data_IF_405063856123
#
_entry.id   IF_405063856123
#
_cell.length_a   1.000
_cell.length_b   1.000
_cell.length_c   1.000
_cell.angle_alpha   90.00
_cell.angle_beta   90.00
_cell.angle_gamma   90.00
#
_symmetry.space_group_name_H-M   'P 1'
#
loop_
_entity.id
_entity.type
_entity.pdbx_description
1 polymer ?
#
# COMPACT_ATOMS: atom_id res chain seq x y z
N UNK A 1 -71.65 -47.87 -22.48
CA UNK A 1 -70.46 -48.68 -23.17
C UNK A 1 -69.13 -48.54 -22.54
N UNK A 2 -68.66 -49.16 -22.01
CA UNK A 2 -67.35 -49.14 -21.20
C UNK A 2 -66.18 -47.92 -20.47
N UNK A 3 -65.95 -47.96 -19.42
CA UNK A 3 -65.68 -48.46 -18.80
C UNK A 3 -63.89 -47.77 -19.18
N UNK A 4 -62.61 -47.04 -18.41
CA UNK A 4 -61.53 -47.31 -17.67
C UNK A 4 -61.37 -45.65 -17.56
N UNK A 5 -61.14 -45.24 -16.08
CA UNK A 5 -60.52 -45.35 -14.94
C UNK A 5 -58.64 -45.01 -15.06
N UNK A 6 -58.27 -43.96 -14.33
CA UNK A 6 -56.85 -43.68 -13.68
C UNK A 6 -56.10 -42.56 -13.25
N UNK A 7 -56.41 -41.88 -12.32
CA UNK A 7 -55.51 -41.94 -10.75
C UNK A 7 -54.54 -40.98 -11.19
N UNK A 8 -54.51 -40.06 -10.46
CA UNK A 8 -53.40 -38.91 -10.38
C UNK A 8 -52.07 -39.77 -9.76
N UNK A 9 -51.00 -39.59 -10.50
CA UNK A 9 -49.21 -39.91 -9.22
C UNK A 9 -48.65 -38.52 -9.84
N UNK A 10 -48.32 -37.68 -8.68
CA UNK A 10 -47.18 -37.35 -8.24
C UNK A 10 -45.85 -37.10 -9.01
N UNK A 11 -45.26 -35.78 -9.68
CA UNK A 11 -44.02 -35.59 -9.78
C UNK A 11 -43.82 -34.38 -8.94
N UNK A 12 -43.77 -34.42 -7.44
CA UNK A 12 -42.92 -33.65 -6.68
C UNK A 12 -41.39 -33.90 -6.42
N UNK A 13 -40.56 -33.40 -7.52
CA UNK A 13 -39.47 -33.69 -7.09
C UNK A 13 -38.61 -32.54 -5.92
N UNK A 14 -38.24 -33.14 -4.87
CA UNK A 14 -37.38 -32.28 -4.12
C UNK A 14 -36.84 -30.64 -4.00
N UNK A 15 -37.55 -29.78 -2.84
CA UNK A 15 -36.92 -29.13 -2.31
C UNK A 15 -36.46 -29.47 -0.87
N UNK A 16 -36.39 -30.44 -0.25
CA UNK A 16 -35.90 -30.97 0.68
C UNK A 16 -34.45 -31.22 0.90
N UNK A 17 -33.36 -31.24 -0.31
CA UNK A 17 -31.93 -31.56 0.65
C UNK A 17 -31.24 -30.34 0.85
N UNK A 18 -32.31 -28.65 0.68
CA UNK A 18 -31.18 -27.48 1.41
C UNK A 18 -31.47 -27.35 3.07
N UNK A 19 -32.37 -27.66 3.79
CA UNK A 19 -32.27 -27.38 5.05
C UNK A 19 -31.40 -28.38 5.55
N UNK A 20 -31.42 -29.70 5.41
CA UNK A 20 -29.94 -30.39 6.23
C UNK A 20 -28.74 -30.20 6.40
N UNK A 21 -28.49 -29.03 5.39
CA UNK A 21 -27.03 -28.98 5.43
C UNK A 21 -27.04 -27.64 6.09
N UNK A 22 -27.76 -26.49 6.17
CA UNK A 22 -27.95 -25.13 6.90
C UNK A 22 -27.86 -25.81 8.72
N UNK A 23 -28.42 -26.33 8.74
CA UNK A 23 -28.84 -27.26 10.12
C UNK A 23 -27.15 -27.71 10.54
N UNK A 24 -26.86 -28.50 9.62
CA UNK A 24 -25.85 -29.20 10.08
C UNK A 24 -24.18 -28.31 10.06
N UNK A 25 -24.19 -27.38 9.28
CA UNK A 25 -23.44 -26.21 9.77
C UNK A 25 -23.43 -25.52 10.43
N UNK A 26 -24.35 -24.94 10.76
CA UNK A 26 -24.79 -24.18 12.32
C UNK A 26 -24.68 -24.67 13.41
N UNK A 27 -24.86 -26.57 13.26
CA UNK A 27 -24.47 -27.13 14.84
C UNK A 27 -22.87 -27.52 14.76
N UNK A 28 -22.18 -27.62 13.14
CA UNK A 28 -20.92 -27.27 12.88
C UNK A 28 -19.77 -26.28 13.72
N UNK A 29 -20.63 -25.26 13.49
CA UNK A 29 -20.07 -23.77 13.50
C UNK A 29 -20.32 -23.74 15.62
N UNK A 30 -21.65 -23.94 15.85
CA UNK A 30 -21.71 -24.01 17.29
C UNK A 30 -20.68 -25.10 18.37
N UNK A 31 -20.76 -26.10 17.47
CA UNK A 31 -19.28 -27.21 18.01
C UNK A 31 -18.18 -26.41 18.14
N UNK A 32 -17.42 -25.86 16.76
CA UNK A 32 -16.08 -25.09 17.08
C UNK A 32 -15.93 -24.14 17.53
N UNK A 33 -17.26 -23.26 17.50
CA UNK A 33 -17.51 -22.07 18.48
C UNK A 33 -17.15 -22.38 20.41
N UNK A 34 -17.67 -23.60 20.48
CA UNK A 34 -17.54 -24.00 21.84
C UNK A 34 -16.26 -24.75 21.98
N UNK A 35 -15.76 -25.16 20.80
CA UNK A 35 -14.67 -25.90 21.38
C UNK A 35 -13.25 -24.81 21.70
N UNK A 36 -13.50 -23.97 20.43
CA UNK A 36 -12.62 -22.56 20.85
C UNK A 36 -12.62 -21.82 21.72
N UNK A 37 -13.74 -21.98 22.24
CA UNK A 37 -14.60 -21.24 24.23
C UNK A 37 -13.97 -22.21 24.99
N UNK A 38 -14.04 -23.31 24.94
CA UNK A 38 -13.25 -24.38 25.94
C UNK A 38 -11.68 -24.27 25.95
N UNK A 39 -11.08 -24.34 24.86
CA UNK A 39 -9.85 -24.60 24.92
C UNK A 39 -8.98 -23.15 25.93
N UNK A 40 -8.63 -23.72 26.69
CA UNK A 40 -7.91 -22.20 27.43
C UNK A 40 -6.88 -22.04 26.74
N UNK A 41 -6.47 -22.38 25.47
CA UNK A 41 -5.82 -21.47 24.86
C UNK A 41 -6.44 -20.20 24.69
N UNK A 42 -5.65 -18.87 25.69
CA UNK A 42 -5.61 -17.91 25.69
C UNK A 42 -5.84 -17.43 24.07
N UNK A 43 -6.50 -16.45 23.90
CA UNK A 43 -6.62 -15.81 22.45
C UNK A 43 -5.30 -15.70 21.89
N UNK A 44 -4.60 -16.18 21.24
CA UNK A 44 -3.19 -15.69 20.92
C UNK A 44 -2.87 -14.72 21.02
N UNK A 45 -2.22 -14.36 22.00
CA UNK A 45 -1.95 -13.17 21.86
C UNK A 45 -1.73 -12.38 21.20
N UNK A 46 -2.20 -11.87 20.21
CA UNK A 46 -1.70 -11.05 18.87
C UNK A 46 -0.77 -9.94 19.55
N UNK A 47 0.83 -10.37 19.95
CA UNK A 47 1.86 -9.95 20.00
C UNK A 47 1.69 -9.11 19.00
N UNK A 48 1.93 -7.71 18.53
CA UNK A 48 1.92 -6.61 17.46
C UNK A 48 3.09 -7.11 17.16
N UNK A 49 3.12 -7.65 16.01
CA UNK A 49 4.47 -8.22 14.70
C UNK A 49 5.44 -7.11 15.16
N UNK A 50 5.70 -6.54 16.25
CA UNK A 50 6.97 -5.31 16.20
C UNK A 50 7.98 -6.05 15.88
N UNK A 51 8.82 -5.62 15.62
CA UNK A 51 9.95 -6.23 14.90
C UNK A 51 10.85 -6.60 16.35
N UNK A 52 11.49 -7.72 16.87
CA UNK A 52 11.84 -7.85 17.84
C UNK A 52 13.14 -6.85 18.52
N UNK A 53 13.69 -5.76 17.50
CA UNK A 53 14.83 -4.97 17.38
C UNK A 53 14.24 -3.79 17.27
N UNK A 54 12.88 -3.77 16.97
CA UNK A 54 12.09 -2.12 16.87
C UNK A 54 12.61 -1.14 17.83
N UNK A 55 13.12 0.24 17.70
CA UNK A 55 13.31 1.03 18.61
C UNK A 55 12.89 2.47 18.33
N UNK A 56 12.63 3.16 19.10
CA UNK A 56 12.40 4.62 18.68
C UNK A 56 13.37 5.26 18.71
N UNK A 57 13.60 6.24 17.46
CA UNK A 57 14.44 7.11 17.33
C UNK A 57 14.12 8.68 17.11
N UNK A 58 14.63 9.52 16.18
CA UNK A 58 14.60 11.01 15.61
C UNK A 58 15.42 10.97 14.42
N UNK A 59 14.35 11.25 13.22
CA UNK A 59 15.06 11.62 11.90
C UNK A 59 14.46 13.15 11.70
N UNK A 60 15.04 14.56 11.91
CA UNK A 60 14.65 15.73 11.37
C UNK A 60 14.08 16.06 12.47
N UNK A 61 14.15 15.90 13.96
CA UNK A 61 13.22 16.17 14.97
C UNK A 61 11.69 15.14 14.83
N UNK A 62 11.35 14.58 13.73
CA UNK A 62 10.27 13.60 14.28
C UNK A 62 10.48 12.08 14.29
N UNK A 63 9.49 11.27 15.40
CA UNK A 63 9.95 10.21 15.86
C UNK A 63 9.99 9.65 14.70
N UNK A 64 10.90 7.81 14.65
CA UNK A 64 10.75 6.81 13.77
C UNK A 64 11.21 5.70 14.30
N UNK A 65 10.57 4.92 13.87
CA UNK A 65 11.33 3.15 14.44
C UNK A 65 12.67 3.20 13.41
N UNK A 66 13.71 2.81 14.08
CA UNK A 66 14.54 2.07 13.79
C UNK A 66 14.62 0.95 14.05
N UNK A 67 14.87 0.21 12.93
CA UNK A 67 15.33 -1.49 12.63
C UNK A 67 16.30 -2.32 12.15
N UNK A 68 16.70 -3.33 12.95
CA UNK A 68 17.98 -3.60 12.10
C UNK A 68 17.87 -4.24 10.14
N UNK A 69 19.24 -4.06 9.90
CA UNK A 69 19.06 -3.98 8.27
C UNK A 69 18.17 -5.05 7.84
N UNK A 70 18.33 -6.04 8.49
CA UNK A 70 17.15 -8.04 8.44
C UNK A 70 16.05 -7.57 8.17
N UNK A 71 15.48 -6.47 9.23
CA UNK A 71 13.78 -6.08 9.49
C UNK A 71 13.62 -5.38 8.94
N UNK A 72 14.70 -4.07 8.35
CA UNK A 72 14.09 -3.15 7.01
C UNK A 72 13.92 -4.04 5.73
N UNK A 73 15.36 -5.16 5.49
CA UNK A 73 14.76 -5.85 4.14
C UNK A 73 13.36 -7.32 4.19
N UNK A 74 13.49 -7.25 5.81
CA UNK A 74 11.69 -8.20 5.62
C UNK A 74 10.94 -7.55 5.51
N UNK A 75 10.81 -6.29 6.29
CA UNK A 75 9.22 -5.17 5.84
C UNK A 75 9.87 -4.97 4.41
N UNK A 76 10.51 -4.58 3.32
CA UNK A 76 10.39 -4.36 2.42
C UNK A 76 9.34 -5.30 1.63
N UNK A 77 9.93 -7.10 1.80
CA UNK A 77 9.58 -8.01 1.19
C UNK A 77 8.05 -7.80 1.52
N UNK A 78 7.56 -7.38 2.69
CA UNK A 78 6.31 -7.94 3.09
C UNK A 78 5.78 -6.40 2.43
N UNK A 79 6.03 -5.09 2.45
CA UNK A 79 5.02 -4.19 1.32
C UNK A 79 5.18 -4.60 0.22
N UNK A 80 6.25 -5.13 -0.52
CA UNK A 80 6.17 -5.66 -1.72
C UNK A 80 5.13 -6.86 -1.72
N UNK A 81 5.12 -7.66 -1.15
CA UNK A 81 3.99 -8.76 -1.01
C UNK A 81 2.30 -8.34 -1.05
N UNK A 82 2.09 -7.00 -0.48
CA UNK A 82 0.93 -6.39 -0.84
C UNK A 82 0.13 -6.35 -2.46
N UNK A 83 0.04 -7.34 -2.78
CA UNK A 83 -0.30 -6.79 -4.37
C UNK A 83 -1.39 -6.08 -4.65
N UNK A 84 -2.31 -5.56 -3.83
CA UNK A 84 -3.24 -4.32 -3.58
C UNK A 84 -2.63 -3.31 -4.41
N UNK A 85 -1.67 -2.79 -4.00
CA UNK A 85 -0.32 -1.59 -4.37
C UNK A 85 -0.04 -2.35 -5.59
N UNK A 86 -0.38 -1.22 -6.52
CA UNK A 86 -0.05 -1.06 -7.57
C UNK A 86 1.53 -0.46 -7.66
N UNK A 87 2.44 -1.37 -7.55
CA UNK A 87 3.66 -0.95 -7.65
C UNK A 87 4.35 -0.55 -8.96
N UNK A 88 3.74 -1.36 -10.09
CA UNK A 88 4.42 -1.13 -11.21
C UNK A 88 3.59 -0.17 -12.52
N UNK A 89 2.47 0.43 -11.51
CA UNK A 89 1.58 1.97 -11.89
C UNK A 89 2.32 2.93 -11.46
N UNK A 90 3.80 3.11 -12.29
CA UNK A 90 4.56 4.27 -11.31
C UNK A 90 4.25 5.77 -11.99
N UNK A 91 3.51 6.10 -13.03
CA UNK A 91 2.69 6.89 -13.33
C UNK A 91 2.48 8.09 -12.55
N UNK A 92 1.83 7.84 -11.74
CA UNK A 92 0.74 8.27 -10.64
C UNK A 92 0.78 7.68 -9.37
N UNK A 93 0.09 8.19 -8.31
CA UNK A 93 -0.57 7.32 -7.38
C UNK A 93 0.54 6.85 -5.80
N UNK A 94 1.82 7.90 -6.58
CA UNK A 94 2.65 7.42 -5.34
C UNK A 94 2.56 8.01 -3.55
N UNK A 95 1.64 8.89 -3.63
CA UNK A 95 1.18 9.40 -2.39
C UNK A 95 -0.12 8.31 -1.70
N UNK A 96 -0.85 7.88 -2.89
CA UNK A 96 -1.75 6.84 -1.91
C UNK A 96 -1.35 5.26 -2.20
N UNK A 97 0.14 5.08 -2.51
CA UNK A 97 0.99 3.48 -1.92
C UNK A 97 1.69 4.19 -0.51
N UNK A 98 2.65 5.10 -0.40
CA UNK A 98 3.37 5.59 0.16
C UNK A 98 2.38 5.56 1.43
N UNK A 99 0.94 6.35 1.19
CA UNK A 99 0.35 6.06 2.48
C UNK A 99 -0.15 4.50 2.94
N UNK A 100 -1.04 4.14 2.23
CA UNK A 100 -0.55 2.77 2.48
C UNK A 100 0.11 1.65 3.09
N UNK A 101 1.48 1.56 2.55
CA UNK A 101 2.65 0.85 3.19
C UNK A 101 2.42 1.76 4.78
N UNK A 102 2.32 3.17 4.80
CA UNK A 102 2.68 3.78 6.06
C UNK A 102 1.67 3.48 7.29
N UNK A 103 0.40 2.93 6.92
CA UNK A 103 -0.20 2.56 7.23
C UNK A 103 -0.50 1.31 7.69
N UNK A 104 0.15 0.42 6.61
CA UNK A 104 0.52 -1.05 7.26
C UNK A 104 1.51 -1.19 8.12
N UNK A 105 2.52 -0.59 7.95
CA UNK A 105 3.29 -0.18 9.14
C UNK A 105 3.46 -0.08 10.28
N UNK A 106 2.40 1.23 10.42
CA UNK A 106 1.95 1.59 11.49
C UNK A 106 1.03 0.55 12.16
N UNK A 107 0.18 -0.36 11.90
CA UNK A 107 -1.04 -1.79 12.36
C UNK A 107 0.30 -2.59 13.06
N UNK A 108 1.66 -2.48 12.50
CA UNK A 108 2.56 -3.28 12.87
C UNK A 108 3.49 -3.28 13.72
N UNK A 109 3.14 -1.85 14.58
CA UNK A 109 3.95 -1.16 15.44
C UNK A 109 4.85 -0.61 14.83
N UNK A 110 5.57 0.04 13.98
CA UNK A 110 6.76 0.47 13.36
C UNK A 110 5.59 1.69 12.76
N UNK A 111 6.71 2.67 13.26
CA UNK A 111 6.39 4.35 12.51
C UNK A 111 6.97 4.66 11.64
N UNK A 112 6.65 4.85 10.81
CA UNK A 112 7.68 5.56 9.86
C UNK A 112 7.55 7.24 9.30
N UNK A 113 8.46 7.68 9.06
CA UNK A 113 8.49 8.45 7.96
C UNK A 113 7.82 8.23 6.90
N UNK A 114 7.59 9.72 6.20
CA UNK A 114 7.64 9.89 4.81
C UNK A 114 8.50 10.61 4.06
N UNK A 115 8.99 10.27 2.97
CA UNK A 115 9.87 11.13 2.58
C UNK A 115 9.56 11.55 1.69
N UNK A 116 9.75 12.92 0.75
CA UNK A 116 9.25 13.41 -0.11
C UNK A 116 10.52 13.85 -0.59
N UNK A 117 10.93 13.56 -2.27
CA UNK A 117 11.79 14.03 -3.01
C UNK A 117 11.41 15.07 -4.20
N UNK A 118 11.56 16.18 -4.14
CA UNK A 118 10.88 17.09 -5.30
C UNK A 118 12.00 18.12 -5.55
N UNK A 119 11.49 18.46 -6.92
CA UNK A 119 12.18 19.61 -7.46
C UNK A 119 11.64 21.11 -7.81
N UNK A 120 12.08 22.34 -7.88
CA UNK A 120 11.62 23.49 -8.24
C UNK A 120 12.02 23.33 -10.09
N UNK A 121 10.37 23.18 -10.66
CA UNK A 121 10.55 23.17 -12.05
C UNK A 121 11.26 24.30 -12.86
N UNK A 122 11.62 25.38 -12.05
CA UNK A 122 12.41 26.72 -12.68
C UNK A 122 12.92 26.33 -12.82
N UNK A 123 14.13 26.00 -11.59
CA UNK A 123 15.77 25.75 -11.64
C UNK A 123 15.83 24.33 -11.82
N UNK A 124 15.32 23.24 -11.88
CA UNK A 124 15.71 21.90 -12.58
C UNK A 124 14.73 21.05 -13.45
N UNK A 125 14.74 19.99 -14.28
CA UNK A 125 14.42 19.04 -13.86
C UNK A 125 13.18 18.29 -13.90
N UNK A 126 12.51 17.95 -14.16
CA UNK A 126 11.82 16.58 -13.35
C UNK A 126 12.91 15.39 -13.10
N UNK A 127 12.28 15.09 -12.27
CA UNK A 127 12.88 13.56 -11.66
C UNK A 127 12.65 12.63 -12.48
N UNK A 128 13.77 11.75 -12.94
CA UNK A 128 12.91 10.63 -13.85
C UNK A 128 13.36 9.54 -13.79
N UNK A 129 12.69 8.30 -13.91
CA UNK A 129 13.04 6.84 -13.81
C UNK A 129 12.90 6.38 -15.49
N UNK A 130 13.83 5.38 -15.69
CA UNK A 130 13.50 4.38 -16.41
C UNK A 130 12.09 3.79 -16.50
N UNK A 131 11.20 3.87 -17.54
CA UNK A 131 9.93 3.12 -17.60
C UNK A 131 10.66 1.43 -17.69
N UNK A 132 9.42 0.57 -17.60
CA UNK A 132 9.58 -1.09 -17.54
C UNK A 132 9.51 -1.06 -19.40
N UNK A 133 9.40 -0.67 -20.21
CA UNK A 133 9.50 -1.14 -21.58
C UNK A 133 10.72 -0.45 -21.96
N UNK A 134 11.61 -0.06 -21.82
CA UNK A 134 13.17 0.36 -21.51
C UNK A 134 13.41 1.70 -22.62
N UNK A 135 11.74 2.21 -22.85
CA UNK A 135 11.69 3.15 -24.42
C UNK A 135 11.71 5.14 -23.88
N UNK A 136 10.44 4.43 -22.86
CA UNK A 136 10.12 5.32 -22.21
C UNK A 136 10.69 6.23 -20.90
N UNK A 137 10.89 7.31 -20.33
CA UNK A 137 10.93 7.65 -18.95
C UNK A 137 9.48 8.19 -18.37
N UNK A 138 9.68 7.85 -16.87
CA UNK A 138 8.57 8.74 -16.42
C UNK A 138 8.83 9.85 -15.38
N UNK A 139 8.26 10.70 -15.48
CA UNK A 139 8.57 12.10 -15.30
C UNK A 139 7.47 12.87 -14.12
N UNK A 140 8.75 13.25 -12.76
CA UNK A 140 7.86 13.41 -12.00
C UNK A 140 8.39 15.10 -11.03
N UNK A 141 7.43 15.76 -10.38
CA UNK A 141 7.83 16.67 -10.00
C UNK A 141 8.29 16.50 -8.94
N UNK A 142 7.97 15.77 -8.07
CA UNK A 142 7.99 15.23 -6.98
C UNK A 142 7.78 13.33 -6.65
N UNK A 143 8.18 12.70 -5.50
CA UNK A 143 7.53 11.52 -5.63
C UNK A 143 8.02 11.60 -3.98
N UNK A 144 7.34 10.20 -3.96
CA UNK A 144 7.21 9.94 -2.25
C UNK A 144 7.34 8.34 -1.98
N UNK A 145 7.54 8.20 -0.98
CA UNK A 145 7.67 7.00 -0.28
C UNK A 145 7.95 7.41 1.24
N UNK A 146 7.59 5.90 1.84
CA UNK A 146 7.73 5.67 3.45
C UNK A 146 9.40 5.84 3.73
N UNK A 147 9.75 6.33 5.10
CA UNK A 147 11.52 5.98 5.54
C UNK A 147 11.38 5.73 6.86
N UNK A 148 12.04 4.84 7.09
CA UNK A 148 12.32 4.25 8.47
C UNK A 148 14.06 4.19 8.61
N UNK A 149 14.03 4.07 9.60
CA UNK A 149 15.89 4.14 10.35
C UNK A 149 16.31 2.89 10.39
N UNK A 150 17.64 2.38 9.93
CA UNK A 150 18.34 1.40 10.02
C UNK A 150 19.80 1.59 10.64
N UNK A 151 19.71 1.00 11.59
CA UNK A 151 21.02 0.72 12.49
C UNK A 151 22.04 -0.27 11.87
N UNK A 152 23.19 0.73 11.53
CA UNK A 152 24.33 -0.38 10.47
C UNK A 152 25.24 0.14 11.44
N UNK A 153 25.92 -1.12 12.30
CA UNK A 153 27.66 -0.82 12.53
C UNK A 153 27.09 0.46 14.01
N UNK A 154 26.12 0.60 14.88
CA UNK A 154 25.38 1.37 15.96
C UNK A 154 25.02 2.39 15.13
N UNK A 155 24.85 3.05 14.54
CA UNK A 155 24.59 4.19 13.32
C UNK A 155 23.39 3.86 12.56
N UNK A 156 22.51 4.95 13.29
CA UNK A 156 21.05 5.16 12.42
C UNK A 156 21.12 5.88 11.45
N UNK A 157 20.70 4.98 10.04
CA UNK A 157 20.90 5.73 8.95
C UNK A 157 19.04 5.66 7.81
N UNK A 158 19.01 6.55 7.38
CA UNK A 158 17.13 6.81 6.85
C UNK A 158 17.51 5.64 5.47
N UNK A 159 16.43 4.80 5.80
CA UNK A 159 16.03 4.12 4.44
C UNK A 159 14.34 4.05 3.72
N UNK A 160 14.47 3.97 2.17
CA UNK A 160 13.22 4.18 1.86
C UNK A 160 12.61 2.34 1.37
N UNK A 161 11.90 2.43 1.82
CA UNK A 161 11.06 1.32 1.34
C UNK A 161 9.82 1.93 0.31
N UNK A 162 10.57 1.82 -1.27
CA UNK A 162 9.73 2.02 -2.13
C UNK A 162 9.89 0.66 -3.34
N UNK A 163 8.72 -0.58 -3.40
CA UNK A 163 8.39 -1.39 -4.08
C UNK A 163 8.43 -1.01 -5.82
N UNK A 164 7.79 0.52 -5.68
CA UNK A 164 7.55 1.20 -7.32
C UNK A 164 9.26 1.31 -7.95
N UNK A 165 9.55 1.41 -7.62
CA UNK A 165 11.31 1.63 -7.60
C UNK A 165 12.77 1.01 -7.57
N UNK A 166 12.45 0.34 -6.47
CA UNK A 166 13.75 -0.81 -5.59
C UNK A 166 13.09 -1.81 -5.62
N UNK A 167 14.49 -2.46 -5.38
CA UNK A 167 14.30 -4.25 -5.30
C UNK A 167 14.67 -4.51 -3.94
N UNK A 168 14.60 -3.77 -3.05
CA UNK A 168 15.12 -3.98 -2.00
C UNK A 168 14.70 -2.48 -0.76
N UNK A 169 14.93 -2.88 0.23
CA UNK A 169 14.79 -1.35 1.09
C UNK A 169 16.52 -0.43 0.68
N UNK A 170 16.51 0.44 0.99
CA UNK A 170 17.98 1.11 0.08
C UNK A 170 17.93 2.06 0.91
N UNK A 171 19.49 2.75 0.90
CA UNK A 171 19.71 4.17 1.34
C UNK A 171 18.79 5.30 1.09
N UNK A 172 18.44 6.42 2.02
CA UNK A 172 17.66 7.46 1.45
C UNK A 172 18.77 8.41 -0.20
N UNK A 173 20.50 8.44 -0.04
CA UNK A 173 21.08 8.66 -1.06
C UNK A 173 20.71 7.82 -2.33
N UNK A 174 20.87 6.27 -1.99
CA UNK A 174 20.75 5.39 -3.19
C UNK A 174 18.89 5.93 -4.18
N UNK A 175 18.23 6.23 -2.97
CA UNK A 175 16.91 6.11 -3.78
C UNK A 175 16.23 7.71 -4.71
N UNK A 176 17.62 8.70 -4.14
CA UNK A 176 17.48 9.70 -4.76
C UNK A 176 18.71 9.95 -5.83
N UNK A 177 19.32 8.67 -6.06
CA UNK A 177 20.53 9.06 -7.04
C UNK A 177 19.58 8.02 -8.25
N UNK A 178 18.54 7.14 -8.26
CA UNK A 178 17.91 6.68 -8.94
C UNK A 178 16.67 7.35 -9.75
N UNK A 179 16.56 8.57 -9.19
CA UNK A 179 15.51 9.85 -9.45
C UNK A 179 16.54 10.67 -10.53
N UNK A 180 18.21 10.58 -9.99
CA UNK A 180 18.32 11.95 -10.34
C UNK A 180 19.76 11.17 -11.49
N UNK A 181 19.56 9.96 -12.28
CA UNK A 181 20.28 9.37 -12.88
C UNK A 181 20.88 10.01 -14.27
N UNK A 182 19.83 10.47 -14.78
CA UNK A 182 19.85 11.79 -15.89
C UNK A 182 20.76 12.79 -15.49
N UNK A 183 20.78 13.43 -14.52
CA UNK A 183 21.06 14.38 -13.29
C UNK A 183 21.92 14.62 -12.26
N UNK A 184 22.79 13.86 -11.80
CA UNK A 184 23.48 13.43 -10.67
C UNK A 184 23.38 15.13 -9.99
N UNK A 185 23.86 15.91 -10.62
CA UNK A 185 23.92 17.47 -10.00
C UNK A 185 22.84 18.08 -9.80
N UNK A 186 21.73 17.47 -10.27
CA UNK A 186 20.15 18.12 -9.82
C UNK A 186 20.00 18.84 -8.44
N UNK A 187 19.43 19.86 -8.00
CA UNK A 187 19.13 20.18 -6.84
C UNK A 187 17.48 19.77 -6.44
N UNK A 188 17.69 18.38 -5.51
CA UNK A 188 16.21 17.73 -5.12
C UNK A 188 16.26 18.20 -3.53
N UNK A 189 15.02 18.76 -3.34
CA UNK A 189 14.55 19.27 -2.04
C UNK A 189 13.95 18.11 -1.45
N UNK A 190 14.78 17.17 -0.13
CA UNK A 190 14.17 15.96 0.65
C UNK A 190 13.86 16.28 1.71
N UNK A 191 12.23 16.38 2.07
CA UNK A 191 11.60 16.65 3.24
C UNK A 191 11.03 15.23 3.67
N UNK A 192 11.67 15.26 5.01
CA UNK A 192 10.29 14.44 5.84
C UNK A 192 9.68 14.68 6.70
N UNK A 193 8.46 13.68 6.38
CA UNK A 193 6.89 14.63 6.90
C UNK A 193 6.74 13.37 8.19
N UNK A 194 5.92 13.27 8.95
CA UNK A 194 5.32 12.29 9.71
C UNK A 194 3.99 11.57 8.51
N UNK A 195 3.74 10.68 9.06
CA UNK A 195 3.30 9.32 8.32
C UNK A 195 2.00 10.24 7.65
N UNK A 196 1.35 10.73 8.69
CA UNK A 196 0.08 10.53 7.90
C UNK A 196 -0.20 12.08 7.09
N UNK A 197 0.73 13.09 6.96
CA UNK A 197 0.77 13.96 5.72
C UNK A 197 0.62 13.37 4.29
N UNK A 198 -0.38 14.00 3.64
CA UNK A 198 -0.59 12.84 2.50
C UNK A 198 0.20 13.62 1.03
N UNK A 199 0.19 15.14 1.61
CA UNK A 199 1.26 15.83 0.09
C UNK A 199 2.00 16.85 0.80
N UNK A 200 2.39 17.30 -0.62
CA UNK A 200 4.17 17.78 -0.11
C UNK A 200 4.15 18.99 0.28
N UNK A 201 3.15 19.80 0.34
CA UNK A 201 2.68 20.88 0.73
C UNK A 201 2.30 20.91 2.46
N UNK A 202 1.47 19.80 2.85
CA UNK A 202 1.15 19.20 4.11
C UNK A 202 -0.31 20.23 4.52
N UNK A 203 -0.88 20.51 3.06
CA UNK A 203 -2.21 21.06 3.38
C UNK A 203 -3.20 19.72 3.62
N UNK A 204 -3.20 18.14 3.32
CA UNK A 204 -3.57 17.31 3.39
C UNK A 204 -2.98 16.47 4.64
N UNK A 205 -3.39 16.27 5.84
CA UNK A 205 -2.96 15.28 6.85
C UNK A 205 -4.25 14.38 6.53
N UNK A 206 -4.02 13.42 6.59
CA UNK A 206 -5.07 12.24 6.72
C UNK A 206 -4.92 11.09 7.52
N UNK A 207 -5.55 11.21 9.05
CA UNK A 207 -4.92 10.35 10.09
C UNK A 207 -5.65 9.13 9.64
N UNK A 208 -4.97 7.88 10.08
CA UNK A 208 -5.08 6.10 9.56
C UNK A 208 -6.33 5.94 10.67
N UNK A 209 -6.56 6.79 11.49
CA UNK A 209 -7.99 6.36 11.88
C UNK A 209 -9.38 6.92 11.30
N UNK A 210 -9.06 7.69 10.26
CA UNK A 210 -10.34 8.14 9.12
C UNK A 210 -10.56 6.42 8.67
N UNK A 211 -11.21 5.54 8.54
CA UNK A 211 -12.02 4.88 7.95
C UNK A 211 -12.04 5.28 6.51
N UNK A 212 -13.02 6.51 6.49
CA UNK A 212 -13.58 6.62 5.13
C UNK A 212 -12.54 7.00 3.97
N UNK A 213 -11.60 7.80 4.40
CA UNK A 213 -10.56 7.68 3.89
C UNK A 213 -9.47 6.48 3.43
N UNK A 214 -9.39 6.11 4.48
CA UNK A 214 -8.36 4.45 3.93
C UNK A 214 -9.21 3.96 2.78
N UNK A 215 -10.54 3.77 3.12
CA UNK A 215 -11.42 3.19 2.02
C UNK A 215 -11.44 4.13 0.38
N UNK A 216 -11.76 4.95 0.03
CA UNK A 216 -11.07 5.87 -0.94
C UNK A 216 -10.00 5.26 -0.98
N UNK A 217 -8.78 5.67 -0.69
CA UNK A 217 -7.18 5.13 -0.66
C UNK A 217 -7.16 3.84 -1.63
N UNK A 218 -7.58 3.14 -0.84
CA UNK A 218 -7.65 1.14 -1.62
C UNK A 218 -8.21 1.62 -2.79
N UNK A 219 -10.04 1.86 -2.79
CA UNK A 219 -10.25 2.24 -4.14
C UNK A 219 -9.63 3.07 -5.21
N UNK A 220 -8.83 4.21 -4.92
CA UNK A 220 -7.85 4.73 -5.48
C UNK A 220 -6.73 3.79 -5.98
N UNK A 221 -6.13 2.79 -5.19
CA UNK A 221 -4.78 2.17 -5.49
C UNK A 221 -5.76 0.55 -6.10
N UNK A 222 -6.83 0.12 -6.19
CA UNK A 222 -7.56 -0.63 -6.96
C UNK A 222 -7.71 -0.25 -8.80
N UNK A 223 -7.75 1.14 -8.31
CA UNK A 223 -8.18 1.70 -9.86
C UNK A 223 -7.14 1.75 -10.61
N UNK A 224 -6.21 2.16 -9.85
CA UNK A 224 -4.49 2.16 -10.24
C UNK A 224 -3.92 1.34 -11.04
N UNK A 225 -4.03 0.05 -10.22
CA UNK A 225 -4.11 -1.38 -10.71
C UNK A 225 -4.59 -1.87 -11.23
N UNK A 226 -5.71 -1.48 -12.02
CA UNK A 226 -6.60 -1.42 -13.20
C UNK A 226 -5.62 -1.34 -14.39
N UNK A 227 -5.41 0.50 -14.12
CA UNK A 227 -4.54 1.17 -15.37
C UNK A 227 -3.33 0.31 -15.40
N UNK A 228 -2.53 -0.04 -14.57
CA UNK A 228 -1.19 -0.63 -14.95
C UNK A 228 -1.02 -2.05 -15.78
N UNK A 229 -2.24 -2.48 -16.08
CA UNK A 229 -2.74 -3.62 -16.78
C UNK A 229 -2.95 -2.91 -18.32
N UNK A 230 -3.30 -1.76 -18.77
CA UNK A 230 -3.26 -1.30 -20.23
C UNK A 230 -1.97 -0.53 -20.51
N UNK A 231 -1.43 -1.67 -22.02
CA UNK A 231 -0.24 -1.19 -22.34
C UNK A 231 -0.40 -0.07 -22.78
N UNK A 232 -1.66 0.43 -23.48
CA UNK A 232 -1.85 2.50 -23.68
C UNK A 232 -1.98 3.19 -22.66
N UNK A 233 -2.66 2.63 -21.36
CA UNK A 233 -2.93 3.23 -19.95
C UNK A 233 -1.13 3.68 -19.58
N UNK A 234 -0.23 3.45 -20.14
CA UNK A 234 1.26 4.00 -19.90
C UNK A 234 0.72 5.18 -20.96
N UNK A 235 0.75 5.71 -21.76
CA UNK A 235 0.36 6.31 -22.72
C UNK A 235 -0.12 8.05 -22.50
N UNK A 236 -0.32 8.43 -21.65
CA UNK A 236 0.28 9.91 -21.92
C UNK A 236 -0.09 11.26 -22.47
N UNK A 237 -1.37 11.15 -21.79
CA UNK A 237 -1.91 12.23 -22.59
C UNK A 237 -3.13 12.76 -21.31
N UNK A 238 -4.24 11.94 -21.36
CA UNK A 238 -5.95 12.18 -20.95
C UNK A 238 -5.17 12.25 -18.95
N UNK A 239 -4.33 11.22 -18.61
CA UNK A 239 -4.10 10.97 -17.29
C UNK A 239 -3.29 12.46 -16.59
N UNK A 240 -2.60 12.28 -17.67
CA UNK A 240 -1.64 13.51 -17.50
C UNK A 240 -2.49 15.39 -17.50
N UNK A 241 -3.33 15.67 -18.16
CA UNK A 241 -3.84 16.31 -18.70
C UNK A 241 -4.74 16.23 -17.06
N UNK A 242 -5.37 15.38 -16.81
CA UNK A 242 -6.59 15.12 -15.52
C UNK A 242 -6.01 15.35 -14.44
N UNK A 243 -5.01 14.77 -14.15
CA UNK A 243 -4.09 15.62 -13.11
C UNK A 243 -3.65 16.89 -12.87
N UNK A 244 -3.52 17.26 -14.34
CA UNK A 244 -2.79 18.95 -14.44
C UNK A 244 -3.87 19.59 -14.15
N UNK A 245 -5.25 19.25 -14.30
CA UNK A 245 -6.78 20.05 -14.05
C UNK A 245 -7.11 19.93 -12.51
N UNK A 246 -7.04 18.68 -11.76
CA UNK A 246 -6.53 18.63 -10.56
C UNK A 246 -6.42 19.62 -9.99
N UNK A 247 -4.81 19.15 -10.42
CA UNK A 247 -3.61 20.20 -9.57
C UNK A 247 -4.29 21.94 -9.66
N UNK A 248 -4.58 21.88 -10.96
CA UNK A 248 -5.05 23.25 -10.99
C UNK A 248 -6.42 23.63 -10.04
N UNK A 249 -7.53 22.86 -9.97
CA UNK A 249 -8.18 23.01 -8.76
C UNK A 249 -7.39 22.91 -7.30
N UNK A 250 -6.08 22.07 -7.03
CA UNK A 250 -5.47 21.91 -5.79
C UNK A 250 -4.55 23.55 -5.93
N UNK A 251 -4.69 24.38 -6.45
CA UNK A 251 -3.67 25.62 -6.92
C UNK A 251 -5.08 26.78 -6.05
N UNK A 252 -5.64 27.02 -6.10
CA UNK A 252 -6.27 28.28 -5.96
C UNK A 252 -7.10 27.71 -4.75
#
# INVERSE_FOLDING_TARGET
>A
MKVILALLVFFQFSLAFAQDDLHSFVKGLDTTLKHVNRSESRPCASSALTPSSAQATKYQGKDVTALSEVEAQTLFKEMQSHTEIPFDFAIAGCEERAHEMSRLMLLKGIRPLKMFASVDENKSPRLEIPHPNGKDKRRWKFHVAPLVMVRINGKDVPYIIDPSMEKKAVPLQEWKRRMTLHDPKMPVMMDATIAEQYDISGRYVRPFSDENWNRANQEKLKEFKEYSKDPDGENNYLFQMQRDLERMDMMD
#
